data_IF_596119972044
#
_entry.id   IF_596119972044
#
_cell.length_a   1.000
_cell.length_b   1.000
_cell.length_c   1.000
_cell.angle_alpha   90.00
_cell.angle_beta   90.00
_cell.angle_gamma   90.00
#
_symmetry.space_group_name_H-M   'P 1'
#
loop_
_entity.id
_entity.type
_entity.pdbx_description
1 polymer ?
#
# COMPACT_ATOMS: atom_id res chain seq x y z
N UNK A 1 -12.40 13.58 8.06
CA UNK A 1 -10.91 13.56 7.59
C UNK A 1 -11.33 14.57 6.83
N UNK A 2 -10.01 15.41 7.18
CA UNK A 2 -10.30 17.07 6.03
C UNK A 2 -8.98 16.23 4.58
N UNK A 3 -9.26 16.60 3.48
CA UNK A 3 -8.26 16.29 2.72
C UNK A 3 -6.71 16.38 2.42
N UNK A 4 -6.32 17.31 3.42
CA UNK A 4 -4.82 16.96 4.04
C UNK A 4 -4.21 15.61 4.38
N UNK A 5 -5.28 15.34 5.27
CA UNK A 5 -5.37 14.04 5.91
C UNK A 5 -4.82 12.87 4.96
N UNK A 6 -6.15 12.89 4.31
CA UNK A 6 -6.13 11.99 3.01
C UNK A 6 -5.28 11.84 2.19
N UNK A 7 -4.69 13.02 2.07
CA UNK A 7 -3.29 13.10 0.93
C UNK A 7 -2.07 12.42 1.95
N UNK A 8 -1.97 13.07 2.90
CA UNK A 8 -1.02 12.14 4.16
C UNK A 8 -1.13 10.70 4.49
N UNK A 9 -2.54 10.06 4.28
CA UNK A 9 -2.50 8.80 4.60
C UNK A 9 -2.39 7.69 3.26
N UNK A 10 -2.62 8.22 1.76
CA UNK A 10 -2.10 7.93 0.92
C UNK A 10 -0.65 7.73 0.30
N UNK A 11 -0.31 8.64 1.00
CA UNK A 11 1.26 8.78 1.14
C UNK A 11 2.03 7.53 2.33
N UNK A 12 1.36 7.64 3.05
CA UNK A 12 2.04 6.50 4.29
C UNK A 12 1.59 5.28 3.58
N UNK A 13 0.50 5.19 2.93
CA UNK A 13 -0.03 3.47 2.31
C UNK A 13 1.43 2.97 1.28
N UNK A 14 1.23 3.86 0.17
CA UNK A 14 2.41 4.34 -0.53
C UNK A 14 4.02 4.02 0.39
N UNK A 15 4.46 4.36 1.25
CA UNK A 15 5.45 4.16 1.84
C UNK A 15 5.30 2.87 2.05
N UNK A 16 4.22 2.10 2.79
CA UNK A 16 3.88 0.80 3.23
C UNK A 16 4.40 -0.05 2.13
N UNK A 17 3.60 0.20 0.64
CA UNK A 17 3.62 -0.31 -0.24
C UNK A 17 5.11 -0.97 -0.73
N UNK A 18 5.93 0.47 -0.65
CA UNK A 18 7.30 0.26 -1.06
C UNK A 18 7.64 -0.81 -0.35
N UNK A 19 7.72 -0.38 1.05
CA UNK A 19 8.45 -1.77 2.41
C UNK A 19 8.36 -2.89 1.44
N UNK A 20 6.76 -3.29 1.63
CA UNK A 20 6.71 -4.63 1.43
C UNK A 20 6.94 -5.38 -0.17
N UNK A 21 7.02 -4.32 -0.90
CA UNK A 21 7.83 -4.11 -2.32
C UNK A 21 9.52 -4.93 -2.36
N UNK A 22 10.00 -4.38 -1.32
CA UNK A 22 11.20 -4.41 -1.02
C UNK A 22 11.45 -6.46 -0.34
N UNK A 23 10.55 -6.44 0.79
CA UNK A 23 10.90 -7.33 1.51
C UNK A 23 9.91 -8.82 -0.05
N UNK A 24 9.66 -8.52 -0.52
CA UNK A 24 8.99 -9.38 -1.56
C UNK A 24 10.40 -9.78 -2.70
N UNK A 25 11.11 -8.86 -2.82
CA UNK A 25 12.15 -8.90 -3.48
C UNK A 25 13.36 -9.83 -2.54
N UNK A 26 13.35 -9.80 -1.33
CA UNK A 26 14.17 -10.43 -0.56
C UNK A 26 13.74 -11.47 -0.61
N UNK A 27 12.45 -11.91 0.06
CA UNK A 27 12.17 -13.55 -0.15
C UNK A 27 12.07 -14.42 -1.23
N UNK A 28 11.87 -13.42 -2.13
CA UNK A 28 12.21 -14.17 -3.68
C UNK A 28 13.50 -14.42 -3.89
N UNK A 29 14.70 -13.79 -3.31
CA UNK A 29 16.28 -13.90 -3.93
C UNK A 29 16.28 -15.06 -2.60
N UNK A 30 16.17 -15.13 -1.43
CA UNK A 30 16.10 -15.98 -0.59
C UNK A 30 15.83 -16.94 0.02
N UNK A 31 14.43 -17.17 -1.04
CA UNK A 31 13.48 -18.72 -0.98
C UNK A 31 12.74 -18.83 0.11
N UNK A 32 12.09 -17.87 0.67
CA UNK A 32 11.39 -17.31 2.23
C UNK A 32 9.86 -17.56 1.57
N UNK A 33 9.32 -18.29 1.52
CA UNK A 33 7.77 -18.42 0.94
C UNK A 33 6.93 -17.84 1.55
N UNK A 34 6.83 -17.93 2.77
CA UNK A 34 5.46 -17.63 4.08
C UNK A 34 6.34 -15.87 3.99
N UNK A 35 7.03 -15.56 3.98
CA UNK A 35 7.58 -14.12 3.69
C UNK A 35 7.17 -13.45 2.55
N UNK A 36 7.35 -14.18 1.47
CA UNK A 36 6.61 -14.04 0.23
C UNK A 36 5.06 -13.30 -0.04
N UNK A 37 4.35 -14.34 0.71
CA UNK A 37 2.99 -14.77 0.64
C UNK A 37 2.41 -13.36 1.06
N UNK A 38 3.46 -13.30 2.53
CA UNK A 38 2.80 -12.32 3.53
C UNK A 38 3.59 -10.43 2.24
N UNK A 39 4.24 -10.13 2.03
CA UNK A 39 4.78 -9.24 1.14
C UNK A 39 3.41 -9.17 0.29
N UNK A 40 3.27 -10.29 -0.69
CA UNK A 40 2.14 -10.34 -1.43
C UNK A 40 0.63 -9.72 -1.36
N UNK A 41 0.02 -10.58 0.11
CA UNK A 41 -0.72 -9.79 0.67
C UNK A 41 -0.55 -8.39 0.64
N UNK A 42 0.06 -7.94 1.20
CA UNK A 42 0.36 -6.76 1.95
C UNK A 42 0.41 -5.51 1.04
N UNK A 43 1.29 -5.58 -0.17
CA UNK A 43 1.49 -5.02 -1.14
C UNK A 43 -0.14 -4.78 -2.00
N UNK A 44 -1.28 -5.55 -2.19
CA UNK A 44 -2.48 -5.72 -2.93
C UNK A 44 -3.09 -5.30 -1.98
N UNK A 45 -3.03 -5.15 -0.25
CA UNK A 45 -3.82 -4.15 0.38
C UNK A 45 -3.70 -3.10 0.38
N UNK A 46 -2.13 -2.77 0.66
CA UNK A 46 -1.89 -1.72 0.53
C UNK A 46 -2.70 -0.88 -0.50
N UNK A 47 -2.66 -1.12 -2.17
CA UNK A 47 -3.16 -0.98 -2.86
C UNK A 47 -4.65 -0.66 -3.15
N UNK A 48 -5.49 -1.31 -2.29
CA UNK A 48 -6.74 -1.54 -2.43
C UNK A 48 -6.69 -0.32 -1.34
N UNK A 49 -6.39 0.04 -0.28
CA UNK A 49 -6.28 1.38 0.84
C UNK A 49 -6.39 2.64 -0.26
N UNK A 50 -5.44 2.58 -0.97
CA UNK A 50 -4.93 3.51 -1.76
C UNK A 50 -5.97 4.46 -2.65
N UNK A 51 -6.91 3.05 -3.48
CA UNK A 51 -7.61 2.93 -3.89
C UNK A 51 -8.95 3.88 -3.69
N UNK A 52 -9.31 3.84 -2.69
CA UNK A 52 -10.33 3.95 -1.33
C UNK A 52 -9.98 5.50 -0.87
N UNK A 53 -8.76 5.47 -0.63
CA UNK A 53 -8.67 7.03 0.28
C UNK A 53 -8.52 8.06 -1.59
N UNK A 54 -8.33 7.80 -2.63
CA UNK A 54 -8.03 8.67 -3.92
C UNK A 54 -9.45 8.78 -4.40
N UNK A 55 -10.24 7.37 -4.30
CA UNK A 55 -12.21 7.57 -4.89
C UNK A 55 -12.45 8.82 -3.61
N UNK A 56 -12.21 8.66 -2.20
CA UNK A 56 -12.54 9.56 -1.21
C UNK A 56 -12.33 11.05 -2.05
N UNK A 57 -11.30 11.21 -2.30
CA UNK A 57 -10.55 12.24 -2.52
C UNK A 57 -11.36 13.20 -3.32
N UNK A 58 -11.51 12.42 -4.68
CA UNK A 58 -11.99 12.68 -5.76
C UNK A 58 -13.24 13.12 -5.49
N UNK A 59 -14.75 12.19 -4.73
CA UNK A 59 -16.01 12.38 -4.55
C UNK A 59 -16.58 13.46 -3.85
N UNK A 60 -14.72 14.12 -2.94
CA UNK A 60 -15.05 15.62 -2.36
C UNK A 60 -14.71 16.68 -3.11
N UNK A 61 -14.15 16.25 -4.61
CA UNK A 61 -13.93 17.65 -5.68
C UNK A 61 -14.88 17.56 -6.14
N UNK A 62 -15.71 16.86 -6.59
CA UNK A 62 -17.37 17.23 -7.14
C UNK A 62 -18.59 17.90 -6.52
#
# INVERSE_FOLDING_TARGET
MNREQIRKDIAAWKENQTYWEGELEESRKYGNVGQRETAEEMIRFSQQRIDELERSLVRRLA
#
